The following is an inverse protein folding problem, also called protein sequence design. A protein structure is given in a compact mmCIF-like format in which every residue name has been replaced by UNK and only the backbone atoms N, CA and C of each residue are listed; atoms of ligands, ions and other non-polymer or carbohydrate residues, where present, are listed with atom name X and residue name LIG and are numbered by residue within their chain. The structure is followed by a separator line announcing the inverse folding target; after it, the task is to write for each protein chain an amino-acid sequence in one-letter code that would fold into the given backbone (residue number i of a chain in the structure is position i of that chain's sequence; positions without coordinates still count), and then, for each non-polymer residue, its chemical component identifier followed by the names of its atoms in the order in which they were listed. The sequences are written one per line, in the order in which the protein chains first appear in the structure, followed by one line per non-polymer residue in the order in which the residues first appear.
data_IF_469724855608
#
_entry.id   IF_469724855608
#
_cell.length_a   1.000
_cell.length_b   1.000
_cell.length_c   1.000
_cell.angle_alpha   90.00
_cell.angle_beta   90.00
_cell.angle_gamma   90.00
#
_symmetry.space_group_name_H-M   'P 1'
#
loop_
_entity.id
_entity.type
_entity.pdbx_description
1 polymer ?
#
# COMPACT_ATOMS: atom_id res chain seq x y z
N UNK A 1 48.38 47.59 27.75
CA UNK A 1 48.99 45.77 27.71
C UNK A 1 49.23 45.39 28.53
N UNK A 2 49.26 44.10 28.53
CA UNK A 2 48.81 42.92 27.66
C UNK A 2 47.80 41.88 28.58
N UNK A 3 47.00 41.33 27.72
CA UNK A 3 47.47 40.23 26.87
C UNK A 3 48.18 38.98 27.45
N UNK A 4 46.89 38.10 27.24
CA UNK A 4 47.84 36.70 27.58
C UNK A 4 47.70 36.13 26.09
N UNK A 5 48.63 35.19 26.13
CA UNK A 5 48.71 34.97 24.49
C UNK A 5 49.24 33.12 24.94
N UNK A 6 48.78 32.52 24.31
CA UNK A 6 49.21 31.14 23.66
C UNK A 6 50.20 29.94 24.34
N UNK A 7 49.63 29.15 24.40
CA UNK A 7 50.78 27.82 23.68
C UNK A 7 49.69 26.54 23.71
N UNK A 8 49.28 25.99 22.48
CA UNK A 8 48.96 24.84 21.85
C UNK A 8 50.11 24.31 21.02
N UNK A 9 51.32 23.41 20.83
CA UNK A 9 51.97 23.48 19.87
C UNK A 9 51.25 22.04 18.97
N UNK A 10 50.98 22.64 17.66
CA UNK A 10 51.19 21.95 16.52
C UNK A 10 52.12 20.88 16.31
N UNK A 11 51.96 19.56 16.06
CA UNK A 11 53.11 18.41 15.48
C UNK A 11 52.31 18.05 14.51
N UNK A 12 52.26 18.13 13.44
CA UNK A 12 52.06 17.45 11.95
C UNK A 12 52.70 15.91 12.07
N UNK A 13 52.14 14.81 11.84
CA UNK A 13 53.11 13.54 11.06
C UNK A 13 51.73 12.86 10.18
N UNK A 14 51.77 12.54 8.59
CA UNK A 14 51.18 11.70 8.22
C UNK A 14 51.83 10.52 8.21
N UNK A 15 51.16 9.47 8.56
CA UNK A 15 51.32 8.28 8.62
C UNK A 15 50.77 6.90 8.73
N UNK A 16 50.62 6.30 7.91
CA UNK A 16 49.52 5.22 8.21
C UNK A 16 49.91 3.66 9.39
N UNK A 17 48.66 4.21 9.96
CA UNK A 17 48.74 3.23 11.21
C UNK A 17 48.50 1.33 10.47
N UNK A 18 49.24 0.77 10.65
CA UNK A 18 49.83 -0.58 10.82
C UNK A 18 49.34 -1.27 12.06
N UNK A 19 48.31 -1.97 12.22
CA UNK A 19 47.78 -2.39 13.65
C UNK A 19 48.61 -3.85 13.25
N UNK A 20 49.28 -4.44 13.42
CA UNK A 20 49.95 -6.03 13.76
C UNK A 20 49.53 -6.09 15.19
N UNK A 21 48.71 -7.58 14.77
CA UNK A 21 48.20 -8.32 15.31
C UNK A 21 49.48 -9.60 15.90
N UNK A 22 49.73 -9.49 16.65
CA UNK A 22 50.71 -10.88 17.11
C UNK A 22 49.93 -11.77 17.88
N UNK A 23 50.02 -12.74 17.31
CA UNK A 23 48.86 -13.76 18.43
C UNK A 23 48.67 -15.51 18.07
N UNK A 24 50.06 -15.69 17.32
CA UNK A 24 49.94 -16.93 16.89
C UNK A 24 49.46 -18.39 17.66
N UNK A 25 48.16 -18.76 17.45
CA UNK A 25 48.34 -20.37 17.85
C UNK A 25 47.31 -20.83 16.84
N UNK A 26 47.77 -21.80 16.04
CA UNK A 26 48.00 -22.69 15.14
C UNK A 26 47.83 -23.89 15.37
N UNK A 27 46.20 -24.58 16.05
CA UNK A 27 46.20 -26.24 15.54
C UNK A 27 45.14 -26.30 14.62
N UNK A 28 45.50 -27.31 14.07
CA UNK A 28 44.90 -27.96 12.48
C UNK A 28 43.64 -28.65 13.12
N UNK A 29 42.25 -28.34 13.33
CA UNK A 29 41.37 -29.51 13.26
C UNK A 29 40.62 -29.03 11.72
N UNK A 30 41.01 -30.00 10.54
CA UNK A 30 40.03 -30.21 9.36
C UNK A 30 39.10 -30.86 10.07
N UNK A 31 37.44 -30.47 10.06
CA UNK A 31 36.34 -31.50 10.72
C UNK A 31 35.29 -31.36 9.51
N UNK A 32 34.95 -32.79 8.44
CA UNK A 32 34.54 -33.30 7.82
C UNK A 32 33.38 -32.98 8.06
N UNK A 33 32.08 -31.99 8.14
CA UNK A 33 30.46 -32.32 8.17
C UNK A 33 30.25 -33.06 7.20
N UNK A 34 30.10 -34.31 7.28
CA UNK A 34 29.13 -34.83 6.72
C UNK A 34 27.23 -34.65 7.27
N UNK A 35 26.50 -34.19 5.78
CA UNK A 35 25.69 -33.98 5.40
C UNK A 35 24.69 -34.85 6.29
N UNK A 36 24.11 -35.10 7.93
CA UNK A 36 22.62 -36.38 8.20
C UNK A 36 21.65 -35.34 7.97
N UNK A 37 21.30 -36.44 6.86
CA UNK A 37 19.59 -36.19 6.46
C UNK A 37 18.27 -36.78 7.50
N UNK A 38 18.05 -35.90 8.30
CA UNK A 38 17.04 -36.53 9.07
C UNK A 38 15.59 -35.37 8.63
N UNK A 39 14.95 -36.39 8.72
CA UNK A 39 13.11 -35.77 8.22
C UNK A 39 12.37 -35.79 9.32
N UNK A 40 11.68 -34.80 8.98
CA UNK A 40 10.56 -34.41 10.59
C UNK A 40 9.81 -33.55 9.79
N UNK A 41 9.09 -34.02 9.17
CA UNK A 41 7.54 -33.64 8.77
C UNK A 41 6.81 -33.70 9.83
N UNK A 42 6.24 -32.67 9.99
CA UNK A 42 4.88 -32.35 10.87
C UNK A 42 4.32 -31.14 11.40
N UNK A 43 3.53 -30.48 10.72
CA UNK A 43 2.93 -29.46 11.47
C UNK A 43 3.04 -28.23 10.98
N UNK A 44 3.30 -27.45 9.80
CA UNK A 44 3.52 -26.01 9.56
C UNK A 44 2.35 -25.64 8.07
N UNK A 45 1.28 -26.70 7.99
CA UNK A 45 0.78 -26.63 6.39
C UNK A 45 -0.86 -25.84 6.96
N UNK A 46 -0.82 -24.98 7.19
CA UNK A 46 -2.11 -24.33 7.29
C UNK A 46 -2.28 -22.63 7.05
N UNK A 47 -1.24 -21.97 7.15
CA UNK A 47 -1.10 -20.38 6.93
C UNK A 47 -0.39 -20.13 5.57
N UNK A 48 0.33 -21.23 4.59
CA UNK A 48 1.00 -21.27 3.44
C UNK A 48 0.18 -21.16 2.35
N UNK A 49 -1.41 -21.49 2.39
CA UNK A 49 -1.82 -22.03 0.91
C UNK A 49 -2.93 -20.87 0.69
N UNK A 50 -3.15 -19.93 1.79
CA UNK A 50 -4.18 -18.44 1.18
C UNK A 50 -2.92 -17.58 0.64
N UNK A 51 -2.04 -17.41 0.96
CA UNK A 51 -0.90 -16.56 0.57
C UNK A 51 -0.77 -16.89 -1.16
N UNK A 52 -0.50 -18.35 -1.53
CA UNK A 52 -0.10 -18.33 -2.88
C UNK A 52 -1.29 -18.02 -3.63
N UNK A 53 -2.77 -18.36 -3.19
CA UNK A 53 -4.15 -18.11 -3.80
C UNK A 53 -4.18 -16.43 -4.17
N UNK A 54 -4.28 -15.67 -2.95
CA UNK A 54 -4.24 -14.38 -3.33
C UNK A 54 -3.27 -14.21 -4.38
N UNK A 55 -1.82 -14.74 -4.45
CA UNK A 55 -1.11 -14.03 -5.16
C UNK A 55 -1.31 -13.56 -6.68
N UNK A 56 -1.70 -15.09 -7.43
CA UNK A 56 -2.04 -15.30 -8.54
C UNK A 56 -3.36 -14.29 -8.92
N UNK A 57 -4.04 -13.68 -7.89
CA UNK A 57 -5.29 -12.89 -8.24
C UNK A 57 -4.51 -11.44 -8.27
N UNK A 58 -3.63 -10.98 -7.79
CA UNK A 58 -3.23 -9.96 -7.10
C UNK A 58 -2.32 -9.62 -8.38
N UNK A 59 -2.28 -9.97 -9.41
CA UNK A 59 -0.93 -9.60 -10.39
C UNK A 59 -2.34 -8.68 -11.96
N UNK A 60 -3.57 -8.24 -11.62
CA UNK A 60 -4.33 -7.58 -12.29
C UNK A 60 -3.49 -6.13 -12.60
N UNK A 61 -2.47 -6.24 -14.28
CA UNK A 61 -2.29 -5.05 -14.38
C UNK A 61 -2.76 -3.99 -14.53
N UNK A 62 -2.74 -3.26 -13.97
CA UNK A 62 -3.53 -1.22 -13.84
C UNK A 62 -3.26 -0.88 -15.27
N UNK A 63 -2.10 -1.27 -15.95
CA UNK A 63 -1.50 -0.62 -17.08
C UNK A 63 -1.88 -1.27 -18.31
N UNK A 64 -3.49 -2.02 -18.52
CA UNK A 64 -4.05 -2.69 -20.16
C UNK A 64 -4.04 -1.55 -20.71
N UNK A 65 -4.57 -1.35 -21.72
CA UNK A 65 -4.72 -0.35 -22.51
C UNK A 65 -5.97 0.14 -22.41
N UNK A 66 -7.39 -0.60 -21.80
CA UNK A 66 -8.43 -0.70 -21.41
C UNK A 66 -8.91 0.11 -20.56
N UNK A 67 -7.62 0.63 -19.57
CA UNK A 67 -7.80 0.96 -17.54
C UNK A 67 -7.78 2.29 -17.71
N UNK A 68 -8.81 2.97 -17.32
CA UNK A 68 -8.53 4.44 -17.03
C UNK A 68 -7.10 4.84 -16.53
N UNK A 69 -6.12 6.05 -17.19
CA UNK A 69 -5.32 6.85 -16.83
C UNK A 69 -5.40 7.34 -15.58
N UNK A 70 -6.13 7.63 -14.66
CA UNK A 70 -6.55 7.80 -12.94
C UNK A 70 -7.07 7.03 -12.21
N UNK A 71 -6.68 7.27 -11.08
CA UNK A 71 -6.95 5.98 -10.06
C UNK A 71 -7.09 6.93 -8.58
N UNK A 72 -8.21 5.74 -8.30
CA UNK A 72 -8.40 6.66 -6.79
C UNK A 72 -7.98 5.08 -5.80
N UNK A 73 -7.15 5.44 -5.50
CA UNK A 73 -6.66 4.31 -4.22
C UNK A 73 -7.41 4.28 -3.06
N UNK A 74 -7.84 3.17 -2.15
CA UNK A 74 -8.75 2.94 -0.82
C UNK A 74 -7.84 2.91 0.16
N UNK A 75 -8.23 3.28 0.89
CA UNK A 75 -7.58 2.89 2.84
C UNK A 75 -8.61 1.96 3.15
N UNK A 76 -8.58 0.86 3.77
CA UNK A 76 -9.54 0.15 5.02
C UNK A 76 -10.56 0.98 5.59
N UNK A 77 -10.26 1.90 5.98
CA UNK A 77 -11.11 2.85 7.19
C UNK A 77 -12.59 3.37 6.07
N UNK A 78 -12.44 3.65 4.93
CA UNK A 78 -12.92 3.54 3.86
C UNK A 78 -14.19 2.94 3.30
N UNK A 79 -13.59 1.76 3.32
CA UNK A 79 -13.75 0.63 2.23
C UNK A 79 -15.07 0.11 3.62
N UNK A 80 -14.69 0.45 5.33
CA UNK A 80 -15.57 -0.13 6.25
C UNK A 80 -16.57 0.28 6.15
N UNK A 81 -16.13 1.67 6.61
CA UNK A 81 -17.26 3.23 6.52
C UNK A 81 -18.32 3.43 5.30
N UNK A 82 -18.12 3.55 4.32
CA UNK A 82 -18.43 3.93 3.00
C UNK A 82 -18.49 2.67 1.61
N UNK A 83 -18.66 1.55 2.04
CA UNK A 83 -18.98 0.21 1.41
C UNK A 83 -20.03 0.39 -0.05
N UNK A 84 -21.16 1.13 0.10
CA UNK A 84 -22.59 0.98 -0.20
C UNK A 84 -22.14 2.42 -1.35
N UNK A 85 -21.26 3.92 -0.65
CA UNK A 85 -20.86 4.87 -1.60
C UNK A 85 -19.90 3.83 -2.84
N UNK A 86 -18.83 3.17 -2.36
CA UNK A 86 -17.86 2.30 -3.31
C UNK A 86 -18.89 1.81 -4.50
N UNK A 87 -19.50 0.75 -4.26
CA UNK A 87 -20.80 0.08 -4.96
C UNK A 87 -21.25 0.94 -5.91
N UNK A 88 -21.89 1.88 -5.31
CA UNK A 88 -22.44 2.71 -6.09
C UNK A 88 -21.63 3.53 -6.92
N UNK A 89 -20.37 3.80 -6.61
CA UNK A 89 -19.42 4.66 -7.10
C UNK A 89 -18.95 3.58 -8.81
N UNK A 90 -18.16 2.72 -8.35
CA UNK A 90 -18.14 1.65 -9.05
C UNK A 90 -19.48 1.06 -10.21
N UNK A 91 -20.24 0.86 -9.85
CA UNK A 91 -21.78 0.79 -11.06
C UNK A 91 -21.40 1.73 -12.00
N UNK A 92 -21.67 3.22 -11.43
CA UNK A 92 -21.36 4.30 -12.37
C UNK A 92 -20.46 4.45 -13.16
N UNK A 93 -18.98 4.27 -12.61
CA UNK A 93 -18.38 3.73 -13.52
C UNK A 93 -18.57 2.99 -14.50
N UNK A 94 -18.45 1.61 -14.26
CA UNK A 94 -18.60 0.64 -15.16
C UNK A 94 -19.88 0.48 -16.47
N UNK A 95 -21.18 2.20 -16.06
CA UNK A 95 -21.75 2.46 -16.76
C UNK A 95 -21.24 3.46 -17.71
N UNK A 96 -20.23 3.67 -17.57
CA UNK A 96 -19.68 5.05 -18.76
C UNK A 96 -18.98 3.68 -19.56
N UNK A 97 -19.06 4.25 -21.11
CA UNK A 97 -18.08 3.91 -22.19
C UNK A 97 -16.50 3.98 -21.99
N UNK A 98 -16.31 5.17 -21.39
CA UNK A 98 -15.21 5.64 -21.33
C UNK A 98 -14.85 6.22 -20.14
N UNK A 99 -14.57 5.64 -18.32
CA UNK A 99 -14.64 5.61 -17.23
C UNK A 99 -13.49 6.85 -17.33
N UNK A 100 -14.11 7.43 -16.27
CA UNK A 100 -12.53 8.70 -16.06
C UNK A 100 -11.42 8.16 -15.23
N UNK A 101 -11.86 7.53 -14.55
CA UNK A 101 -10.52 7.22 -13.17
C UNK A 101 -11.36 5.28 -13.34
N UNK A 102 -10.60 4.40 -12.17
CA UNK A 102 -10.56 3.41 -11.54
C UNK A 102 -10.29 3.27 -10.40
N UNK A 103 -10.67 2.17 -9.49
CA UNK A 103 -10.38 1.88 -8.41
C UNK A 103 -9.35 1.26 -8.38
N UNK A 104 -8.41 1.42 -6.83
CA UNK A 104 -7.39 0.42 -6.82
C UNK A 104 -7.30 0.28 -5.37
N UNK A 105 -7.16 -0.98 -4.95
CA UNK A 105 -7.08 -1.69 -3.23
C UNK A 105 -5.53 -1.92 -3.25
N UNK A 106 -5.14 -1.21 -2.47
CA UNK A 106 -3.66 -1.92 -1.78
C UNK A 106 -4.05 -3.50 -1.10
N UNK A 107 -2.79 -4.28 -1.20
CA UNK A 107 -2.88 -5.36 -0.84
C UNK A 107 -2.87 -5.26 0.95
N UNK A 108 -1.75 -4.05 0.98
CA UNK A 108 -2.47 -4.08 2.67
C UNK A 108 -3.87 -4.18 3.32
N UNK A 109 -4.54 -3.55 2.75
CA UNK A 109 -5.69 -2.57 2.76
C UNK A 109 -6.68 -4.29 3.19
N UNK A 110 -6.24 -5.24 2.39
CA UNK A 110 -7.06 -6.35 2.11
C UNK A 110 -6.67 -7.42 3.22
N UNK A 111 -5.11 -7.48 3.73
CA UNK A 111 -5.10 -7.96 5.00
C UNK A 111 -5.68 -7.77 6.07
N UNK A 112 -5.74 -6.16 6.15
CA UNK A 112 -6.00 -5.53 7.75
C UNK A 112 -7.66 -5.79 7.63
N UNK A 113 -8.47 -5.80 6.67
CA UNK A 113 -9.84 -6.40 6.46
C UNK A 113 -10.07 -7.79 6.90
N UNK A 114 -9.16 -8.58 6.57
CA UNK A 114 -9.19 -9.76 6.84
C UNK A 114 -8.74 -10.30 8.53
N UNK A 115 -7.56 -9.79 8.82
CA UNK A 115 -7.71 -9.52 10.26
C UNK A 115 -8.51 -8.97 11.21
N UNK A 116 -9.21 -7.79 10.78
CA UNK A 116 -10.26 -7.68 11.44
C UNK A 116 -11.60 -8.13 11.10
N UNK A 117 -12.15 -9.22 10.42
CA UNK A 117 -12.93 -10.38 10.45
C UNK A 117 -13.38 -10.94 11.90
N UNK A 118 -12.15 -11.83 12.09
CA UNK A 118 -12.10 -12.36 13.34
C UNK A 118 -12.15 -11.85 14.74
N UNK A 119 -12.21 -10.47 14.55
CA UNK A 119 -12.65 -9.53 15.37
C UNK A 119 -13.84 -9.67 16.24
N UNK A 120 -13.72 -9.34 17.54
CA UNK A 120 -15.34 -9.93 18.19
C UNK A 120 -16.14 -8.64 18.54
N UNK A 121 -15.17 -7.29 17.79
CA UNK A 121 -15.68 -5.94 17.50
C UNK A 121 -16.88 -5.66 16.56
N UNK A 122 -17.45 -5.06 16.86
CA UNK A 122 -18.74 -4.53 16.12
C UNK A 122 -18.72 -3.98 14.52
N UNK A 123 -17.72 -4.57 14.07
CA UNK A 123 -16.98 -4.05 12.62
C UNK A 123 -16.93 -4.91 11.45
N UNK A 124 -16.56 -6.33 12.51
CA UNK A 124 -16.19 -7.24 11.91
C UNK A 124 -17.49 -7.96 10.72
N UNK A 125 -18.17 -7.34 10.98
CA UNK A 125 -19.74 -7.92 9.50
C UNK A 125 -18.90 -7.05 9.02
N UNK A 126 -19.04 -5.51 8.83
CA UNK A 126 -18.23 -4.76 7.80
C UNK A 126 -17.34 -5.29 7.25
N UNK A 127 -16.18 -6.08 7.67
CA UNK A 127 -14.77 -6.23 7.13
C UNK A 127 -15.60 -7.20 6.69
N UNK A 128 -16.21 -8.05 6.69
CA UNK A 128 -16.76 -9.40 5.94
C UNK A 128 -17.42 -9.02 4.57
N UNK A 129 -17.91 -8.15 4.91
CA UNK A 129 -19.12 -7.16 3.35
C UNK A 129 -17.83 -6.65 3.05
N UNK A 130 -16.79 -6.02 3.03
CA UNK A 130 -15.84 -4.74 1.97
C UNK A 130 -15.13 -6.43 1.35
N UNK A 131 -14.76 -7.37 1.63
CA UNK A 131 -13.98 -8.28 1.86
C UNK A 131 -14.82 -9.48 0.59
N UNK A 132 -16.03 -9.59 0.43
CA UNK A 132 -17.09 -10.44 -0.52
C UNK A 132 -17.14 -9.20 -1.40
N UNK A 133 -17.22 -7.99 -1.57
CA UNK A 133 -17.39 -7.11 -2.55
C UNK A 133 -15.72 -7.17 -3.07
N UNK A 134 -14.89 -7.12 -2.92
CA UNK A 134 -13.38 -6.89 -3.10
C UNK A 134 -13.42 -8.23 -3.93
N UNK A 135 -13.72 -9.49 -3.32
CA UNK A 135 -13.60 -10.95 -4.10
C UNK A 135 -14.79 -11.10 -5.32
N UNK A 136 -15.66 -10.44 -5.25
CA UNK A 136 -16.43 -10.07 -6.26
C UNK A 136 -16.22 -9.55 -7.47
N UNK A 137 -15.44 -8.26 -6.94
CA UNK A 137 -14.65 -7.34 -7.83
C UNK A 137 -13.37 -8.01 -8.84
N UNK A 138 -12.84 -8.94 -8.09
CA UNK A 138 -11.36 -9.57 -8.37
C UNK A 138 -11.74 -10.49 -9.53
N UNK A 139 -12.78 -11.33 -8.76
CA UNK A 139 -13.35 -12.51 -10.36
C UNK A 139 -13.62 -12.16 -11.24
N UNK A 140 -14.36 -10.60 -11.53
CA UNK A 140 -15.01 -10.12 -12.88
C UNK A 140 -13.73 -9.02 -13.34
N UNK A 141 -13.68 -9.65 -14.74
CA UNK A 141 -12.74 -9.27 -15.70
C UNK A 141 -12.94 -7.97 -15.93
N UNK A 142 -14.01 -7.62 -16.42
CA UNK A 142 -14.44 -6.01 -16.58
C UNK A 142 -14.92 -5.65 -15.02
N UNK A 143 -14.07 -5.14 -14.27
CA UNK A 143 -14.80 -4.52 -12.86
C UNK A 143 -13.05 -3.85 -13.69
N UNK A 144 -13.52 -1.99 -13.03
CA UNK A 144 -12.46 -1.55 -12.97
C UNK A 144 -11.91 -0.92 -11.48
N UNK A 145 -11.79 -2.09 -10.44
CA UNK A 145 -11.70 -2.12 -9.36
C UNK A 145 -10.08 -3.19 -9.48
N UNK A 146 -8.75 -2.51 -9.19
CA UNK A 146 -7.83 -3.64 -8.99
C UNK A 146 -7.62 -3.54 -7.94
N UNK A 147 -6.43 -4.76 -7.43
CA UNK A 147 -5.45 -4.82 -6.61
C UNK A 147 -4.09 -4.80 -6.64
N UNK A 148 -3.60 -4.13 -6.13
CA UNK A 148 -2.20 -3.49 -5.81
C UNK A 148 -1.05 -3.73 -4.83
N UNK A 149 0.19 -4.82 -5.25
CA UNK A 149 0.77 -4.66 -3.78
C UNK A 149 1.68 -3.53 -3.58
N UNK A 150 2.09 -3.39 -2.50
CA UNK A 150 2.79 -2.18 -1.91
C UNK A 150 4.70 -2.96 -2.45
N UNK A 151 5.27 -1.83 -3.12
CA UNK A 151 6.73 -2.67 -3.20
C UNK A 151 7.39 -2.37 -2.34
N UNK A 152 6.56 -1.89 -1.19
CA UNK A 152 7.80 -1.87 0.32
C UNK A 152 7.50 -2.98 0.76
N UNK A 153 8.66 -3.58 1.62
CA UNK A 153 8.45 -4.68 2.63
C UNK A 153 9.07 -4.51 3.59
N UNK A 154 7.89 -4.36 4.81
CA UNK A 154 8.60 -3.89 6.13
C UNK A 154 8.69 -2.86 6.71
N UNK A 155 7.37 -2.23 6.07
CA UNK A 155 6.91 -0.93 6.23
C UNK A 155 5.53 -1.08 7.15
N UNK A 156 5.55 0.18 7.89
CA UNK A 156 3.85 0.44 8.26
C UNK A 156 2.65 0.06 7.31
N UNK A 157 1.98 -0.07 7.73
CA UNK A 157 0.71 -0.22 6.95
C UNK A 157 0.16 1.42 6.13
N UNK A 158 0.24 2.13 7.15
CA UNK A 158 0.45 3.86 5.93
C UNK A 158 1.44 3.77 4.87
N UNK A 159 2.57 3.43 5.51
CA UNK A 159 3.73 3.40 4.22
C UNK A 159 3.49 2.90 3.06
N UNK A 160 3.09 1.58 3.42
CA UNK A 160 2.72 0.54 2.40
C UNK A 160 1.86 1.27 1.40
N UNK A 161 0.45 1.51 1.90
CA UNK A 161 -0.65 2.26 1.20
C UNK A 161 0.54 3.71 0.66
N UNK A 162 1.01 4.06 0.58
CA UNK A 162 1.58 5.39 0.08
C UNK A 162 2.70 5.10 -0.57
N UNK A 163 3.45 4.01 -0.59
CA UNK A 163 4.20 3.30 -1.71
C UNK A 163 3.36 2.50 -2.64
N UNK A 164 2.51 1.84 -2.47
CA UNK A 164 1.70 1.65 -3.72
C UNK A 164 0.81 2.56 -4.37
N UNK A 165 0.75 3.54 -3.82
CA UNK A 165 0.60 5.16 -4.77
C UNK A 165 1.17 5.60 -5.16
N UNK A 166 2.87 5.42 -4.40
CA UNK A 166 3.66 6.11 -5.11
C UNK A 166 4.39 5.26 -6.65
N UNK A 167 4.18 4.37 -6.57
CA UNK A 167 4.17 3.56 -7.72
C UNK A 167 3.52 3.62 -8.86
N UNK A 168 2.31 3.75 -8.38
CA UNK A 168 1.78 4.13 -9.97
C UNK A 168 1.53 5.62 -10.23
N UNK A 169 2.06 6.28 -9.26
CA UNK A 169 2.10 7.73 -9.53
C UNK A 169 2.53 8.08 -10.76
N UNK A 170 3.87 7.33 -11.20
CA UNK A 170 4.88 7.25 -12.06
C UNK A 170 4.42 6.99 -13.39
N UNK A 171 3.41 6.36 -13.22
CA UNK A 171 2.65 6.32 -14.82
C UNK A 171 1.09 6.51 -15.27
N UNK A 172 0.58 6.82 -14.09
CA UNK A 172 -0.54 7.40 -13.72
C UNK A 172 -1.24 9.04 -13.08
N UNK A 173 -2.45 9.30 -13.00
CA UNK A 173 -2.61 10.01 -11.98
C UNK A 173 -3.04 9.33 -11.08
N UNK A 174 -3.07 10.03 -9.50
CA UNK A 174 -3.00 8.71 -8.54
C UNK A 174 -3.90 10.00 -7.51
N UNK A 175 -4.88 9.57 -7.00
CA UNK A 175 -5.67 10.27 -5.62
C UNK A 175 -5.90 9.04 -4.75
N UNK A 176 -5.48 9.47 -3.47
CA UNK A 176 -5.80 8.78 -2.68
C UNK A 176 -7.21 9.12 -1.73
N UNK A 177 -8.11 8.22 -1.28
CA UNK A 177 -8.93 8.17 -0.76
C UNK A 177 -9.21 8.28 0.81
N UNK A 178 -8.79 8.55 1.98
CA UNK A 178 -8.67 8.71 3.48
C UNK A 178 -9.10 9.51 3.44
N UNK A 179 -10.16 9.33 5.33
CA UNK A 179 -10.36 10.21 6.10
C UNK A 179 -9.10 10.46 7.79
N UNK A 180 -8.37 9.39 7.31
CA UNK A 180 -6.89 9.71 8.13
C UNK A 180 -6.10 10.87 8.21
N UNK A 181 -6.31 11.92 8.73
CA UNK A 181 -5.76 13.04 8.80
C UNK A 181 -3.91 12.48 8.99
N UNK A 182 -3.56 11.66 9.35
CA UNK A 182 -2.23 11.67 9.75
C UNK A 182 -1.55 10.38 8.55
N UNK A 183 -2.48 9.51 7.70
CA UNK A 183 -2.12 9.34 6.51
C UNK A 183 -2.21 10.40 5.28
N UNK A 184 -3.32 11.14 5.46
CA UNK A 184 -3.47 12.12 4.72
C UNK A 184 -1.86 13.14 4.58
N UNK A 185 -1.98 13.64 5.46
CA UNK A 185 -0.51 14.63 5.56
C UNK A 185 0.42 13.94 5.32
N UNK A 186 0.69 12.37 5.50
CA UNK A 186 1.76 11.86 5.08
C UNK A 186 1.89 11.64 3.26
N UNK A 187 1.01 11.55 3.16
CA UNK A 187 0.56 10.94 1.37
C UNK A 187 0.81 12.55 0.93
N UNK A 188 0.44 13.86 1.03
CA UNK A 188 0.38 15.12 0.88
C UNK A 188 1.94 15.24 0.61
N UNK A 189 2.49 14.89 1.79
CA UNK A 189 4.20 15.16 1.47
C UNK A 189 5.21 14.34 0.69
N UNK A 190 4.86 13.40 0.11
CA UNK A 190 5.05 12.92 -0.67
C UNK A 190 4.17 13.22 -2.56
N UNK A 191 3.90 14.36 -2.22
CA UNK A 191 3.05 14.70 -3.55
C UNK A 191 1.72 13.79 -4.17
N UNK A 192 1.09 13.15 -3.38
CA UNK A 192 0.35 11.96 -3.66
C UNK A 192 -1.49 13.02 -2.91
N UNK A 193 -1.69 13.27 -3.90
CA UNK A 193 -2.91 13.94 -3.49
C UNK A 193 -4.40 13.43 -2.89
N UNK A 194 -5.14 14.14 -1.64
CA UNK A 194 -5.63 12.74 -1.01
C UNK A 194 -7.40 13.93 -1.19
N UNK A 195 -8.24 12.69 -1.03
CA UNK A 195 -9.34 13.03 -1.00
C UNK A 195 -10.19 12.26 0.28
N UNK A 196 -11.17 13.04 0.83
CA UNK A 196 -11.76 12.56 2.07
C UNK A 196 -13.16 12.55 2.00
N UNK A 197 -14.54 11.70 2.77
CA UNK A 197 -15.10 11.40 2.80
C UNK A 197 -16.77 12.61 2.82
N UNK A 198 -15.93 13.76 2.59
CA UNK A 198 -16.91 15.19 2.96
C UNK A 198 -18.30 15.05 1.98
N UNK A 199 -18.93 15.75 2.18
CA UNK A 199 -19.91 15.51 1.12
C UNK A 199 -19.55 17.00 -0.02
N UNK A 200 -18.90 17.71 -0.27
CA UNK A 200 -18.75 18.24 -1.55
C UNK A 200 -17.68 17.65 -2.30
N UNK A 201 -16.57 16.36 -1.57
CA UNK A 201 -15.47 15.83 -2.09
C UNK A 201 -16.44 14.54 -2.88
N UNK A 202 -17.39 13.61 -1.92
CA UNK A 202 -17.87 12.70 -2.56
C UNK A 202 -18.90 13.16 -3.82
N UNK A 203 -19.66 14.75 -3.55
CA UNK A 203 -20.45 14.61 -4.44
C UNK A 203 -19.41 15.06 -5.67
N UNK A 204 -18.33 15.47 -5.83
CA UNK A 204 -17.31 15.76 -6.83
C UNK A 204 -17.21 14.61 -7.79
N UNK A 205 -16.39 13.38 -6.56
CA UNK A 205 -16.31 12.46 -7.16
C UNK A 205 -17.49 11.82 -8.26
N UNK A 206 -18.85 11.90 -7.56
CA UNK A 206 -20.31 11.46 -8.03
C UNK A 206 -19.92 12.15 -9.77
N UNK A 207 -20.05 13.32 -9.32
CA UNK A 207 -20.11 14.34 -10.58
C UNK A 207 -18.96 14.05 -11.96
N UNK A 208 -17.52 13.85 -11.55
CA UNK A 208 -16.21 13.23 -12.79
C UNK A 208 -17.09 11.96 -13.06
N UNK A 209 -17.50 10.96 -12.11
CA UNK A 209 -18.10 9.70 -12.64
C UNK A 209 -19.17 9.53 -13.22
N UNK A 210 -19.74 10.71 -13.55
CA UNK A 210 -20.55 10.76 -15.04
C UNK A 210 -22.14 10.68 -14.36
N UNK A 211 -22.54 11.31 -12.91
CA UNK A 211 -23.89 10.79 -12.01
C UNK A 211 -24.44 12.51 -12.83
N UNK A 212 -25.89 12.29 -13.39
CA UNK A 212 -26.52 12.93 -14.26
C UNK A 212 -27.41 13.77 -13.33
N UNK A 213 -27.32 13.39 -12.39
CA UNK A 213 -28.90 13.74 -11.44
C UNK A 213 -28.23 15.31 -10.98
N UNK A 214 -27.25 15.86 -10.71
CA UNK A 214 -26.71 17.40 -10.97
C UNK A 214 -26.90 18.19 -11.77
N UNK A 215 -26.95 17.56 -13.23
CA UNK A 215 -27.30 18.17 -14.28
C UNK A 215 -29.01 18.53 -14.35
N UNK A 216 -29.52 17.99 -13.98
CA UNK A 216 -31.49 17.93 -14.24
C UNK A 216 -31.75 19.79 -13.51
N UNK A 217 -30.75 19.90 -12.44
CA UNK A 217 -31.54 21.13 -11.88
C UNK A 217 -31.23 22.35 -12.27
N UNK A 218 -30.35 22.41 -13.26
CA UNK A 218 -29.81 23.68 -14.26
C UNK A 218 -30.93 23.86 -15.48
N UNK A 219 -31.69 22.83 -15.77
CA UNK A 219 -32.36 23.30 -17.07
C UNK A 219 -33.99 23.67 -16.80
N UNK A 220 -34.73 23.11 -15.27
CA UNK A 220 -36.03 23.36 -14.80
C UNK A 220 -35.85 25.06 -14.63
N UNK A 221 -36.11 26.03 -15.01
CA UNK A 221 -36.49 27.40 -15.19
C UNK A 221 -36.81 28.49 -16.13
#
# INVERSE_FOLDING_TARGET
MPAYADNYPASTNNGPVILTIDGLNEESCETEYTMELDAMDTETDSLNVVDNQIDDIMAVDVHTDTFPSSVLILDTNILISNLDFLKSLHSLLRSNLCPPFGIVVPDIVIRELDAQKDSNRGISHLSRAALSWCLDCAKSSNSLVKFERSSLIDAENDDRIIGCAAHLQSKIVVLLFTNDKSLAIKAESVGIQTISTSESEISHLREIAGDKSSQASRYSS
#
